data_IF_997564649508
#
_entry.id   IF_997564649508
#
_cell.length_a   1.000
_cell.length_b   1.000
_cell.length_c   1.000
_cell.angle_alpha   90.00
_cell.angle_beta   90.00
_cell.angle_gamma   90.00
#
_symmetry.space_group_name_H-M   'P 1'
#
loop_
_entity.id
_entity.type
_entity.pdbx_description
1 polymer ?
#
# COMPACT_ATOMS: atom_id res chain seq x y z
N UNK A 1 -11.54 -21.83 -78.63
CA UNK A 1 -11.56 -23.03 -77.55
C UNK A 1 -10.65 -23.27 -76.51
N UNK A 2 -10.63 -22.63 -75.86
CA UNK A 2 -10.24 -22.57 -74.00
C UNK A 2 -10.07 -21.81 -73.45
N UNK A 3 -11.42 -22.63 -72.61
CA UNK A 3 -11.49 -22.27 -71.25
C UNK A 3 -12.02 -23.51 -70.60
N UNK A 4 -11.49 -24.00 -69.85
CA UNK A 4 -11.32 -25.02 -68.74
C UNK A 4 -10.16 -25.78 -68.50
N UNK A 5 -8.72 -24.68 -67.62
CA UNK A 5 -7.72 -25.08 -66.45
C UNK A 5 -7.89 -24.67 -65.10
N UNK A 6 -8.52 -23.23 -65.28
CA UNK A 6 -7.88 -22.53 -63.98
C UNK A 6 -9.47 -22.43 -62.77
N UNK A 7 -10.04 -23.46 -62.80
CA UNK A 7 -10.79 -24.10 -62.02
C UNK A 7 -10.67 -25.18 -60.67
N UNK A 8 -9.30 -25.78 -60.54
CA UNK A 8 -9.30 -26.91 -59.86
C UNK A 8 -8.01 -26.18 -58.83
N UNK A 9 -7.14 -25.55 -58.83
CA UNK A 9 -6.12 -25.10 -58.46
C UNK A 9 -6.55 -24.29 -56.87
N UNK A 10 -7.36 -23.21 -56.89
CA UNK A 10 -7.90 -22.65 -56.44
C UNK A 10 -8.90 -23.34 -55.34
N UNK A 11 -8.99 -24.23 -54.92
CA UNK A 11 -9.75 -25.12 -53.98
C UNK A 11 -8.87 -25.80 -53.11
N UNK A 12 -7.75 -26.35 -53.26
CA UNK A 12 -6.60 -27.11 -52.05
C UNK A 12 -6.10 -25.83 -51.44
N UNK A 13 -5.52 -24.35 -51.97
CA UNK A 13 -4.94 -23.86 -51.26
C UNK A 13 -5.99 -23.17 -49.82
N UNK A 14 -7.41 -22.64 -50.16
CA UNK A 14 -7.64 -22.68 -48.98
C UNK A 14 -8.17 -24.03 -47.72
N UNK A 15 -7.87 -24.74 -48.31
CA UNK A 15 -8.04 -25.85 -46.68
C UNK A 15 -7.06 -26.12 -46.15
N UNK A 16 -6.17 -25.62 -46.43
CA UNK A 16 -4.79 -25.71 -45.74
C UNK A 16 -4.23 -24.23 -45.09
N UNK A 17 -5.14 -23.09 -45.36
CA UNK A 17 -5.13 -22.29 -44.32
C UNK A 17 -5.65 -22.15 -43.52
N UNK A 18 -7.17 -22.89 -43.46
CA UNK A 18 -7.96 -23.05 -42.61
C UNK A 18 -7.71 -23.54 -41.21
N UNK A 19 -6.51 -24.84 -41.66
CA UNK A 19 -6.38 -26.04 -40.94
C UNK A 19 -5.09 -25.47 -40.00
N UNK A 20 -4.42 -24.75 -40.63
CA UNK A 20 -2.90 -24.30 -39.84
C UNK A 20 -3.72 -22.46 -38.62
N UNK A 21 -4.54 -22.27 -38.95
CA UNK A 21 -5.02 -21.49 -37.88
C UNK A 21 -5.89 -22.27 -36.67
N UNK A 22 -6.69 -23.08 -36.81
CA UNK A 22 -7.53 -23.70 -36.18
C UNK A 22 -6.08 -24.19 -34.63
N UNK A 23 -4.82 -24.72 -35.30
CA UNK A 23 -3.98 -25.07 -34.52
C UNK A 23 -3.05 -24.31 -33.87
N UNK A 24 -3.17 -23.12 -34.45
CA UNK A 24 -2.03 -22.30 -33.93
C UNK A 24 -2.68 -21.27 -32.57
N UNK A 25 -4.43 -21.73 -32.69
CA UNK A 25 -5.48 -20.57 -31.88
C UNK A 25 -5.57 -21.18 -30.85
N UNK A 26 -5.12 -22.72 -29.89
CA UNK A 26 -5.27 -23.01 -29.23
C UNK A 26 -3.77 -23.06 -27.71
N UNK A 27 -2.94 -21.99 -28.18
CA UNK A 27 -1.94 -21.95 -27.06
C UNK A 27 -2.20 -20.74 -26.85
N UNK A 28 -2.80 -19.68 -26.83
CA UNK A 28 -2.97 -18.23 -26.64
C UNK A 28 -3.93 -17.84 -25.59
N UNK A 29 -4.69 -18.44 -24.93
CA UNK A 29 -5.87 -18.27 -23.58
C UNK A 29 -4.91 -18.97 -22.14
N UNK A 30 -3.94 -18.47 -21.92
CA UNK A 30 -3.92 -18.05 -20.29
C UNK A 30 -4.33 -16.72 -19.65
N UNK A 31 -5.38 -16.52 -19.07
CA UNK A 31 -6.05 -15.38 -19.00
C UNK A 31 -4.82 -14.43 -18.38
N UNK A 32 -5.04 -13.37 -19.14
CA UNK A 32 -4.75 -11.56 -18.56
C UNK A 32 -5.74 -11.98 -17.75
N UNK A 33 -6.55 -11.55 -16.74
CA UNK A 33 -7.43 -11.21 -15.59
C UNK A 33 -7.16 -9.76 -15.69
N UNK A 34 -8.14 -9.52 -16.50
CA UNK A 34 -8.55 -8.07 -16.53
C UNK A 34 -9.14 -7.56 -15.18
N UNK A 35 -8.72 -6.65 -14.71
CA UNK A 35 -9.39 -5.35 -13.85
C UNK A 35 -11.06 -5.77 -14.01
N UNK A 36 -12.08 -6.18 -13.21
CA UNK A 36 -12.86 -5.78 -13.03
C UNK A 36 -13.54 -4.85 -14.14
N UNK A 37 -14.71 -4.70 -15.07
CA UNK A 37 -15.03 -3.86 -15.98
C UNK A 37 -15.47 -2.63 -15.56
N UNK A 38 -16.19 -3.07 -14.59
CA UNK A 38 -16.87 -1.75 -13.14
C UNK A 38 -15.71 -0.56 -12.97
N UNK A 39 -14.46 -1.19 -13.01
CA UNK A 39 -13.43 0.24 -12.56
C UNK A 39 -12.91 0.75 -13.62
N UNK A 40 -13.10 0.70 -14.33
CA UNK A 40 -12.47 1.45 -16.06
C UNK A 40 -13.27 2.47 -16.11
N UNK A 41 -13.04 3.79 -16.56
CA UNK A 41 -13.77 4.60 -17.24
C UNK A 41 -13.35 4.27 -18.61
N UNK A 42 -14.05 4.96 -19.55
CA UNK A 42 -13.96 4.88 -20.87
C UNK A 42 -12.85 5.50 -21.93
N UNK A 43 -11.95 5.57 -21.31
CA UNK A 43 -10.76 6.53 -21.51
C UNK A 43 -9.81 6.26 -21.20
N UNK A 44 -8.93 5.30 -19.94
CA UNK A 44 -7.68 5.08 -19.64
C UNK A 44 -7.23 3.54 -20.48
N UNK A 45 -6.47 4.07 -21.21
CA UNK A 45 -5.61 2.76 -21.03
C UNK A 45 -4.85 2.91 -20.25
N UNK A 46 -4.44 1.47 -19.78
CA UNK A 46 -3.05 1.44 -18.36
C UNK A 46 -2.24 0.83 -19.50
N UNK A 47 -1.22 1.73 -19.92
CA UNK A 47 -0.22 1.59 -20.24
C UNK A 47 0.60 0.46 -20.04
N UNK A 48 0.82 -0.67 -20.80
CA UNK A 48 1.75 -1.86 -20.26
C UNK A 48 2.75 -1.55 -19.41
N UNK A 49 3.08 -1.63 -18.76
CA UNK A 49 4.80 -1.77 -18.24
C UNK A 49 5.33 -2.51 -18.45
N UNK A 50 6.84 -1.93 -18.56
CA UNK A 50 7.95 -3.33 -19.16
C UNK A 50 7.83 -3.76 -18.10
N UNK A 51 8.13 -5.12 -18.91
CA UNK A 51 8.44 -6.53 -18.42
C UNK A 51 9.27 -6.88 -17.03
N UNK A 52 10.19 -5.57 -16.62
CA UNK A 52 10.72 -5.89 -15.22
C UNK A 52 10.57 -4.89 -14.51
N UNK A 53 9.19 -3.86 -14.59
CA UNK A 53 8.56 -3.43 -13.68
C UNK A 53 8.40 -4.11 -13.00
N UNK A 54 8.69 -3.67 -11.53
CA UNK A 54 7.77 -4.09 -10.05
C UNK A 54 6.17 -4.75 -10.17
N UNK A 55 6.25 -6.00 -9.45
CA UNK A 55 4.97 -6.69 -9.49
C UNK A 55 3.69 -6.33 -8.45
N UNK A 56 2.75 -6.06 -9.07
CA UNK A 56 1.37 -5.49 -7.94
C UNK A 56 0.61 -7.28 -7.71
N UNK A 57 0.73 -7.75 -7.02
CA UNK A 57 -0.47 -8.65 -7.18
C UNK A 57 -1.76 -8.11 -6.25
N UNK A 58 -2.87 -8.23 -6.88
CA UNK A 58 -4.31 -8.18 -6.72
C UNK A 58 -5.03 -8.80 -6.27
N UNK A 59 -6.32 -8.96 -5.57
CA UNK A 59 -7.46 -9.51 -5.54
C UNK A 59 -8.65 -8.30 -5.15
N UNK A 60 -9.41 -8.60 -5.32
CA UNK A 60 -10.93 -8.19 -4.92
C UNK A 60 -11.77 -8.91 -4.03
N UNK A 61 -11.17 -9.78 -3.55
CA UNK A 61 -11.34 -10.82 -2.24
C UNK A 61 -10.93 -10.29 -1.22
N UNK A 62 -12.18 -9.23 -0.69
CA UNK A 62 -11.30 -8.54 0.98
C UNK A 62 -11.59 -10.11 1.83
N UNK A 63 -11.30 -10.55 1.81
CA UNK A 63 -11.38 -11.68 3.00
C UNK A 63 -9.96 -12.50 3.51
N UNK A 64 -9.96 -13.47 4.72
CA UNK A 64 -8.95 -13.86 4.94
C UNK A 64 -7.66 -14.47 3.68
N UNK A 65 -8.47 -15.17 2.87
CA UNK A 65 -8.09 -15.98 1.50
C UNK A 65 -7.26 -15.47 0.85
N UNK A 66 -8.08 -14.02 0.27
CA UNK A 66 -7.68 -13.46 -0.66
C UNK A 66 -6.02 -12.68 -0.18
N UNK A 67 -6.42 -12.07 1.43
CA UNK A 67 -4.89 -11.29 1.89
C UNK A 67 -3.89 -12.56 1.53
N UNK A 68 -4.24 -13.68 1.97
CA UNK A 68 -3.08 -14.91 1.90
C UNK A 68 -3.02 -14.87 0.53
N UNK A 69 -3.96 -14.83 -0.39
CA UNK A 69 -3.05 -15.40 -1.77
C UNK A 69 -2.20 -14.29 -2.52
N UNK A 70 -2.52 -12.71 -1.90
CA UNK A 70 -1.70 -11.68 -2.77
C UNK A 70 0.22 -11.83 -1.79
N UNK A 71 -0.11 -12.25 -0.39
CA UNK A 71 0.86 -12.52 0.65
C UNK A 71 1.76 -13.48 0.20
N UNK A 72 1.34 -14.91 -0.41
CA UNK A 72 2.00 -15.71 -1.24
C UNK A 72 2.39 -15.86 -2.83
N UNK A 73 1.59 -14.55 -3.30
CA UNK A 73 2.14 -14.09 -4.80
C UNK A 73 3.54 -13.59 -4.67
N UNK A 74 3.82 -12.35 -3.48
CA UNK A 74 4.95 -12.03 -3.65
C UNK A 74 6.43 -12.97 -3.68
N UNK A 75 6.45 -14.17 -3.18
CA UNK A 75 7.24 -14.98 -3.02
C UNK A 75 8.59 -15.21 -1.96
N UNK A 76 8.11 -14.06 -1.20
CA UNK A 76 8.88 -13.46 -0.15
C UNK A 76 8.60 -13.73 1.24
N UNK A 77 9.19 -14.76 2.26
CA UNK A 77 8.48 -15.41 2.98
C UNK A 77 9.28 -14.50 4.26
N UNK A 78 8.34 -13.73 5.23
CA UNK A 78 8.60 -13.39 6.18
C UNK A 78 9.45 -14.55 7.28
N UNK A 79 10.48 -13.90 8.11
CA UNK A 79 11.33 -14.87 8.60
C UNK A 79 11.82 -14.12 9.89
N UNK A 80 12.04 -15.11 10.83
CA UNK A 80 12.80 -14.21 12.25
C UNK A 80 11.83 -13.97 12.87
N UNK A 81 11.82 -12.95 13.87
CA UNK A 81 11.08 -12.21 14.46
C UNK A 81 10.57 -11.10 13.50
N UNK A 82 8.98 -11.48 13.58
CA UNK A 82 8.58 -10.60 12.27
C UNK A 82 7.33 -9.78 13.17
N UNK A 83 7.52 -8.22 12.67
CA UNK A 83 6.76 -7.46 12.58
C UNK A 83 5.68 -6.82 11.86
N UNK A 84 4.50 -7.06 12.10
CA UNK A 84 3.31 -7.06 11.75
C UNK A 84 2.35 -4.90 11.69
N UNK A 85 2.84 -4.40 10.95
CA UNK A 85 3.12 -2.71 11.38
C UNK A 85 1.36 -2.46 10.76
N UNK A 86 0.51 -2.16 11.37
CA UNK A 86 -0.55 -1.75 11.27
C UNK A 86 -0.95 -0.27 11.66
N UNK A 87 -2.20 -0.47 11.16
CA UNK A 87 -2.81 1.06 11.91
C UNK A 87 -4.14 0.85 12.91
N UNK A 88 -3.83 0.56 14.44
CA UNK A 88 -4.95 0.19 15.26
C UNK A 88 -6.17 0.95 15.26
N UNK A 89 -6.50 2.07 14.42
CA UNK A 89 -7.59 2.97 14.43
C UNK A 89 -7.70 3.83 15.76
N UNK A 90 -8.48 5.20 15.62
CA UNK A 90 -8.50 6.26 17.17
C UNK A 90 -9.79 5.51 17.57
N UNK A 91 -9.74 5.50 18.86
CA UNK A 91 -11.00 5.27 19.78
C UNK A 91 -12.14 5.48 18.81
N UNK A 92 -13.19 4.75 18.44
CA UNK A 92 -14.80 5.46 18.23
C UNK A 92 -14.74 5.47 16.55
N UNK A 93 -13.42 5.36 15.96
CA UNK A 93 -13.40 4.58 14.74
C UNK A 93 -14.22 3.75 14.12
N UNK A 94 -15.46 3.58 13.19
CA UNK A 94 -16.16 2.24 13.16
C UNK A 94 -15.27 1.56 11.88
N UNK A 95 -14.30 2.53 11.21
CA UNK A 95 -13.80 2.03 10.25
C UNK A 95 -12.22 1.04 10.12
N UNK A 96 -12.01 1.35 11.22
CA UNK A 96 -10.42 0.27 11.23
C UNK A 96 -10.28 -0.73 10.14
N UNK A 97 -9.05 -1.58 10.67
CA UNK A 97 -8.35 -2.46 9.90
C UNK A 97 -9.51 -4.05 10.73
N UNK A 98 -10.41 -4.41 9.74
CA UNK A 98 -10.57 -5.45 10.77
C UNK A 98 -9.65 -6.37 11.24
N UNK A 99 -8.94 -7.05 12.65
CA UNK A 99 -8.59 -8.11 13.02
C UNK A 99 -8.84 -9.83 12.49
N UNK A 100 -9.86 -9.44 12.11
CA UNK A 100 -10.52 -11.12 12.18
C UNK A 100 -10.11 -10.89 10.15
N UNK A 101 -10.11 -10.23 9.79
CA UNK A 101 -9.93 -9.99 8.09
C UNK A 101 -7.91 -10.38 8.13
N UNK A 102 -7.15 -9.47 9.37
CA UNK A 102 -5.87 -10.11 8.94
C UNK A 102 -4.60 -11.24 10.07
N UNK A 103 -5.86 -12.10 10.61
CA UNK A 103 -5.66 -12.83 11.59
C UNK A 103 -4.94 -14.18 10.98
N UNK A 104 -5.06 -14.36 10.30
CA UNK A 104 -4.59 -15.43 9.41
C UNK A 104 -2.83 -15.14 8.82
N UNK A 105 -3.14 -14.16 8.41
CA UNK A 105 -1.55 -13.97 7.66
C UNK A 105 -0.69 -13.27 9.23
N UNK A 106 -1.17 -12.79 10.21
CA UNK A 106 -0.59 -12.68 11.25
C UNK A 106 0.12 -13.99 12.07
N UNK A 107 -1.03 -14.90 12.14
CA UNK A 107 -0.37 -15.92 12.60
C UNK A 107 0.53 -16.75 12.04
N UNK A 108 0.36 -16.46 10.59
CA UNK A 108 1.29 -17.49 9.43
C UNK A 108 2.35 -17.15 9.04
N UNK A 109 2.58 -15.93 9.94
CA UNK A 109 4.00 -15.34 9.87
C UNK A 109 4.66 -15.13 11.60
N UNK A 110 4.17 -15.89 12.29
CA UNK A 110 4.05 -15.78 13.53
C UNK A 110 4.36 -14.39 13.95
N UNK A 111 3.57 -13.30 13.27
CA UNK A 111 4.11 -11.80 13.83
C UNK A 111 3.52 -11.20 15.45
N UNK A 112 4.12 -9.92 15.66
CA UNK A 112 3.68 -9.29 16.37
C UNK A 112 3.50 -8.26 15.74
N UNK A 113 2.22 -7.73 16.08
CA UNK A 113 1.66 -6.40 15.68
C UNK A 113 2.33 -5.12 16.44
N UNK A 114 2.76 -4.13 15.41
CA UNK A 114 3.04 -2.86 16.20
C UNK A 114 3.19 -1.91 15.34
N UNK A 115 2.95 -0.81 16.11
CA UNK A 115 2.67 0.57 16.26
C UNK A 115 3.73 1.30 17.02
N UNK A 116 3.53 2.84 16.87
CA UNK A 116 3.85 4.00 18.04
C UNK A 116 2.92 5.11 18.19
N UNK A 117 3.18 5.69 19.49
CA UNK A 117 2.79 6.06 20.00
C UNK A 117 2.05 7.74 18.84
N UNK A 118 1.31 8.15 18.72
CA UNK A 118 0.61 9.29 18.61
C UNK A 118 1.36 10.60 18.86
N UNK A 119 0.97 12.16 19.08
CA UNK A 119 1.93 13.02 19.11
C UNK A 119 0.36 13.82 20.92
N UNK A 120 1.16 14.49 21.41
CA UNK A 120 0.48 14.69 22.45
C UNK A 120 -0.73 15.44 22.44
N UNK A 121 -1.65 15.02 22.95
CA UNK A 121 -3.78 15.36 23.01
C UNK A 121 -4.04 14.35 22.42
N UNK A 122 -3.78 13.54 21.80
CA UNK A 122 -4.16 12.54 20.97
C UNK A 122 -4.39 11.26 22.13
N UNK A 123 -5.47 10.60 21.69
CA UNK A 123 -6.13 9.23 22.79
C UNK A 123 -5.12 8.41 22.35
N UNK A 124 -4.04 7.79 21.65
CA UNK A 124 -3.23 6.81 21.88
C UNK A 124 -1.63 7.52 21.84
N UNK A 125 -1.93 8.72 22.25
CA UNK A 125 -0.23 9.65 23.08
C UNK A 125 0.82 8.75 23.79
N UNK A 126 0.41 8.01 24.56
CA UNK A 126 0.97 6.93 25.62
C UNK A 126 0.98 5.36 25.06
N UNK A 127 1.98 5.28 25.58
CA UNK A 127 1.35 3.44 25.27
C UNK A 127 0.52 2.81 25.98
N UNK A 128 0.24 3.04 27.43
CA UNK A 128 -0.76 2.34 27.89
C UNK A 128 -2.40 2.66 27.08
N UNK A 129 -2.10 3.82 26.86
CA UNK A 129 -3.89 4.35 26.59
C UNK A 129 -3.72 3.47 25.04
N UNK A 130 -2.65 3.39 24.49
CA UNK A 130 -2.46 2.94 23.00
C UNK A 130 -3.17 1.05 23.27
N UNK A 131 -2.35 0.59 24.03
CA UNK A 131 -2.60 -0.52 24.51
C UNK A 131 -3.82 -1.11 24.53
N UNK A 132 -4.57 -0.22 25.24
CA UNK A 132 -6.03 -0.15 25.51
C UNK A 132 -6.76 -0.04 24.29
N UNK A 133 -6.74 0.32 23.48
CA UNK A 133 -6.98 0.83 22.17
C UNK A 133 -7.34 -0.78 21.49
N UNK A 134 -5.67 -0.87 21.19
CA UNK A 134 -5.50 -2.02 20.47
C UNK A 134 -6.06 -3.42 21.19
N UNK A 135 -6.73 -3.10 22.41
CA UNK A 135 -7.03 -4.50 23.45
C UNK A 135 -8.93 -4.38 22.56
N UNK A 136 -9.39 -3.25 22.84
CA UNK A 136 -10.76 -2.80 22.32
C UNK A 136 -11.41 -3.31 21.10
N UNK A 137 -10.16 -3.02 20.22
CA UNK A 137 -10.55 -2.86 18.65
C UNK A 137 -10.20 -4.54 18.20
N UNK A 138 -9.75 -5.60 19.34
CA UNK A 138 -9.64 -7.27 19.14
C UNK A 138 -8.17 -7.30 18.57
N UNK A 139 -7.15 -6.33 18.60
CA UNK A 139 -6.10 -6.96 17.98
C UNK A 139 -4.91 -7.54 19.01
N UNK A 140 -5.02 -7.35 20.59
CA UNK A 140 -4.33 -8.68 21.08
C UNK A 140 -5.21 -9.69 21.24
N UNK A 141 -6.82 -10.25 20.56
CA UNK A 141 -6.93 -11.23 20.31
C UNK A 141 -6.44 -12.45 19.50
N UNK A 142 -5.45 -11.37 18.41
CA UNK A 142 -5.30 -12.19 17.35
C UNK A 142 -3.42 -12.46 17.32
N UNK A 143 -2.87 -11.55 18.30
CA UNK A 143 -1.12 -11.46 18.11
C UNK A 143 -0.84 -10.50 19.45
N UNK A 144 0.37 -11.29 20.04
CA UNK A 144 0.92 -9.78 20.79
C UNK A 144 1.10 -8.48 20.01
N UNK A 145 1.21 -7.66 20.97
CA UNK A 145 1.13 -6.23 20.53
C UNK A 145 1.90 -5.06 20.87
N UNK A 146 2.85 -4.58 20.39
CA UNK A 146 4.18 -3.71 20.84
C UNK A 146 4.14 -2.23 20.64
N UNK A 147 4.04 -1.30 21.17
CA UNK A 147 4.48 -0.09 20.74
C UNK A 147 5.67 0.13 20.95
N UNK A 148 6.53 1.00 19.91
CA UNK A 148 7.61 0.68 19.58
C UNK A 148 8.44 1.07 20.41
N UNK A 149 7.77 2.44 20.86
CA UNK A 149 8.37 3.89 21.28
C UNK A 149 8.01 4.29 22.62
N UNK A 150 7.56 2.96 23.47
CA UNK A 150 7.14 3.03 24.88
C UNK A 150 8.14 3.39 25.63
N UNK A 151 9.24 3.34 25.66
CA UNK A 151 10.37 3.80 26.21
C UNK A 151 11.33 4.29 26.17
N UNK A 152 11.54 5.07 24.48
CA UNK A 152 12.60 5.25 23.91
C UNK A 152 12.31 5.71 22.42
N UNK A 153 12.68 6.55 21.20
CA UNK A 153 13.01 6.06 20.14
C UNK A 153 14.64 6.19 19.82
N UNK A 154 14.71 5.86 18.46
CA UNK A 154 16.15 6.11 18.21
C UNK A 154 16.30 6.65 16.94
N UNK A 155 17.34 7.24 16.18
CA UNK A 155 17.57 7.56 15.03
C UNK A 155 18.10 6.74 14.08
N UNK A 156 17.41 7.05 13.07
CA UNK A 156 18.15 6.15 11.89
C UNK A 156 18.29 7.19 10.54
N UNK A 157 19.70 6.72 9.98
CA UNK A 157 19.63 7.88 8.74
C UNK A 157 19.22 7.79 7.96
N UNK A 158 18.60 8.93 7.26
CA UNK A 158 17.81 8.81 6.03
C UNK A 158 18.89 9.38 4.64
N UNK A 159 18.93 8.60 3.86
CA UNK A 159 20.16 8.51 2.69
C UNK A 159 19.11 9.55 1.29
N UNK A 160 20.03 10.37 1.06
CA UNK A 160 19.14 11.43 -0.19
C UNK A 160 18.36 11.84 0.31
N UNK A 161 18.12 12.25 1.38
CA UNK A 161 16.89 12.97 1.95
C UNK A 161 17.15 15.18 1.59
N UNK A 162 16.43 15.60 1.05
CA UNK A 162 16.29 16.85 0.80
C UNK A 162 16.05 17.62 1.79
N UNK A 163 14.93 17.26 3.15
CA UNK A 163 14.90 17.33 4.19
C UNK A 163 15.17 16.88 5.58
N UNK A 164 15.04 15.50 5.53
CA UNK A 164 15.80 15.14 6.59
C UNK A 164 17.07 14.31 6.26
N UNK A 165 17.83 14.39 7.68
CA UNK A 165 18.88 13.91 7.35
C UNK A 165 18.82 12.23 8.13
N UNK A 166 17.92 12.20 9.27
CA UNK A 166 17.45 11.34 10.14
C UNK A 166 16.16 11.30 10.61
N UNK A 167 15.72 10.23 11.13
CA UNK A 167 14.18 9.84 11.02
C UNK A 167 14.26 9.34 12.50
N UNK A 168 13.06 9.32 13.55
CA UNK A 168 13.18 9.15 14.68
C UNK A 168 11.90 8.31 14.86
N UNK A 169 12.24 6.77 15.18
CA UNK A 169 11.13 5.89 15.17
C UNK A 169 11.79 5.24 16.39
N UNK A 170 10.65 4.27 16.52
CA UNK A 170 10.50 3.28 18.24
C UNK A 170 11.55 3.01 17.87
N UNK A 171 12.32 2.64 19.53
CA UNK A 171 13.67 2.03 19.74
C UNK A 171 13.17 0.35 19.44
N UNK A 172 11.99 -0.27 19.46
CA UNK A 172 12.03 -1.45 19.81
C UNK A 172 11.59 -1.96 18.29
N UNK A 173 11.83 -1.03 17.42
CA UNK A 173 11.96 -1.44 15.63
C UNK A 173 13.58 -2.39 16.12
N UNK A 174 13.75 -2.16 16.57
CA UNK A 174 15.47 -3.52 16.72
C UNK A 174 15.35 -4.35 16.98
N UNK A 175 14.17 -4.66 18.08
CA UNK A 175 13.62 -6.07 18.53
C UNK A 175 13.50 -7.61 17.09
N UNK A 176 12.87 -6.66 16.13
CA UNK A 176 12.33 -7.28 14.56
C UNK A 176 13.56 -7.14 13.62
N UNK A 177 13.28 -8.59 12.84
CA UNK A 177 14.32 -9.26 11.63
C UNK A 177 13.46 -8.92 10.64
N UNK A 178 12.14 -8.92 9.98
CA UNK A 178 11.08 -8.92 9.26
C UNK A 178 10.02 -7.68 9.08
N UNK A 179 9.79 -6.87 8.64
CA UNK A 179 8.53 -5.94 8.25
C UNK A 179 7.32 -6.49 7.54
N UNK A 180 6.34 -6.29 7.91
CA UNK A 180 5.23 -7.08 7.27
C UNK A 180 4.63 -5.53 7.17
N UNK A 181 4.09 -5.01 6.45
CA UNK A 181 3.75 -3.29 6.70
C UNK A 181 2.13 -3.55 5.76
N UNK A 182 1.63 -3.88 6.44
CA UNK A 182 0.16 -4.00 6.32
C UNK A 182 -0.43 -3.16 6.52
N UNK A 183 -1.50 -2.37 5.88
CA UNK A 183 -1.65 -1.03 5.59
C UNK A 183 -3.43 -0.78 5.10
N UNK A 184 -4.06 0.57 6.11
CA UNK A 184 -5.68 0.27 4.98
C UNK A 184 -5.58 1.59 4.62
N UNK A 185 -5.58 1.61 2.96
CA UNK A 185 -5.76 2.01 1.82
C UNK A 185 -7.08 3.52 2.15
N UNK A 186 -6.54 4.56 2.18
CA UNK A 186 -7.69 5.54 2.43
C UNK A 186 -7.31 6.96 1.98
N UNK A 187 -8.27 7.99 1.60
CA UNK A 187 -7.74 9.21 2.03
C UNK A 187 -7.12 9.74 3.38
N UNK A 188 -6.96 11.12 3.29
CA UNK A 188 -6.45 11.37 4.91
C UNK A 188 -6.14 13.04 4.63
N UNK A 189 -6.56 13.59 5.46
CA UNK A 189 -6.62 15.26 5.76
C UNK A 189 -5.65 15.80 5.63
N UNK A 190 -3.97 14.99 5.59
CA UNK A 190 -2.89 15.99 5.35
C UNK A 190 -2.14 15.42 4.47
N UNK A 191 -2.02 14.32 3.93
CA UNK A 191 -1.30 13.73 3.12
C UNK A 191 -1.94 13.50 2.10
N UNK A 192 -2.98 13.51 2.04
CA UNK A 192 -4.34 13.18 0.29
C UNK A 192 -4.59 11.87 0.67
N UNK A 193 -3.76 10.92 0.85
CA UNK A 193 -4.22 9.49 1.08
C UNK A 193 -2.64 8.98 2.16
N UNK A 194 -3.35 7.32 2.53
CA UNK A 194 -2.71 7.12 3.35
C UNK A 194 -2.39 5.78 3.01
N UNK A 195 -1.28 4.82 2.54
CA UNK A 195 -0.66 3.57 2.28
C UNK A 195 0.52 2.93 2.88
N UNK A 196 1.04 2.28 2.00
CA UNK A 196 2.28 1.64 2.96
C UNK A 196 3.68 2.80 2.74
N UNK A 197 3.76 3.97 2.29
CA UNK A 197 4.49 4.95 2.29
C UNK A 197 4.35 5.61 3.59
N UNK A 198 2.63 6.11 3.90
CA UNK A 198 2.39 6.76 5.20
C UNK A 198 2.82 5.83 6.04
N UNK A 199 2.50 4.26 6.01
CA UNK A 199 2.46 3.82 7.20
C UNK A 199 3.84 3.10 7.67
N UNK A 200 4.84 3.21 6.60
CA UNK A 200 6.22 3.31 7.10
C UNK A 200 6.97 4.36 7.59
N UNK A 201 6.55 6.02 7.15
CA UNK A 201 7.00 6.93 7.76
C UNK A 201 6.41 7.32 8.94
N UNK A 202 4.95 7.70 9.44
CA UNK A 202 4.32 8.46 10.43
C UNK A 202 3.89 7.14 11.19
N UNK A 203 3.56 6.06 10.28
CA UNK A 203 3.47 4.56 11.03
C UNK A 203 4.48 4.03 12.30
N UNK A 204 5.80 4.38 11.87
CA UNK A 204 6.82 3.87 11.67
C UNK A 204 7.51 5.21 13.35
N UNK A 205 7.48 6.56 13.01
CA UNK A 205 7.59 7.45 13.51
C UNK A 205 7.60 7.53 15.09
N UNK A 206 8.50 7.63 16.22
CA UNK A 206 7.96 8.10 17.24
C UNK A 206 7.30 9.31 17.45
N UNK A 207 6.54 9.35 18.34
CA UNK A 207 5.86 11.00 18.96
C UNK A 207 6.39 11.83 18.38
N UNK A 208 7.92 12.32 18.92
CA UNK A 208 8.77 12.80 18.11
C UNK A 208 8.86 13.24 16.73
N UNK A 209 9.54 11.78 16.35
CA UNK A 209 9.83 11.39 14.83
C UNK A 209 8.06 11.91 14.03
N UNK A 210 7.35 11.64 14.20
CA UNK A 210 5.94 12.70 13.48
C UNK A 210 6.21 13.94 13.76
N UNK A 211 6.22 14.69 14.82
CA UNK A 211 6.65 15.95 14.67
C UNK A 211 8.02 16.26 13.74
N UNK A 212 9.06 15.55 13.70
CA UNK A 212 10.13 16.11 12.92
C UNK A 212 9.82 15.66 11.22
N UNK A 213 8.47 14.91 10.89
CA UNK A 213 8.26 14.62 9.57
C UNK A 213 7.50 15.89 9.09
N UNK A 214 6.31 16.17 10.19
CA UNK A 214 5.42 16.83 9.50
C UNK A 214 6.20 18.95 9.51
N UNK A 215 7.43 18.91 10.35
CA UNK A 215 8.08 20.14 10.28
C UNK A 215 8.81 19.96 9.16
N UNK A 216 9.05 19.34 8.44
CA UNK A 216 10.17 18.75 7.16
C UNK A 216 11.60 18.86 8.51
N UNK A 217 11.91 18.24 9.18
CA UNK A 217 13.26 18.31 9.90
C UNK A 217 13.08 19.71 10.91
N UNK A 218 12.35 20.50 11.17
CA UNK A 218 13.02 21.94 12.12
C UNK A 218 12.60 21.53 13.37
N UNK A 219 12.06 20.69 13.80
CA UNK A 219 11.33 20.01 15.38
C UNK A 219 10.79 19.46 15.75
N UNK A 220 10.65 18.38 16.76
CA UNK A 220 10.06 17.39 17.78
C UNK A 220 9.14 17.96 18.43
N UNK A 221 8.62 18.98 18.43
CA UNK A 221 7.77 19.38 19.70
C UNK A 221 6.61 20.51 18.47
N UNK A 222 6.26 20.02 16.94
CA UNK A 222 5.09 20.86 16.57
C UNK A 222 3.63 20.37 16.63
N UNK A 223 3.83 18.99 16.79
CA UNK A 223 2.31 18.11 16.66
C UNK A 223 2.49 17.75 15.18
N UNK A 224 1.30 18.51 14.81
CA UNK A 224 0.67 17.98 13.67
C UNK A 224 0.81 19.06 13.20
N UNK A 225 1.45 20.11 13.05
CA UNK A 225 1.81 21.26 12.36
C UNK A 225 2.50 21.14 10.99
N UNK A 226 2.49 21.82 10.09
CA UNK A 226 3.04 21.96 9.06
C UNK A 226 3.51 22.87 8.43
N UNK A 227 4.84 23.39 8.59
CA UNK A 227 5.52 24.64 7.66
C UNK A 227 4.62 25.02 6.40
N UNK A 228 4.48 23.44 5.56
CA UNK A 228 5.06 23.42 4.01
C UNK A 228 4.59 22.40 3.67
N UNK A 229 3.03 22.50 3.41
CA UNK A 229 2.61 20.99 2.80
C UNK A 229 3.42 19.79 1.77
N UNK A 230 4.50 20.66 0.56
CA UNK A 230 5.35 20.08 0.08
C UNK A 230 5.87 19.55 0.72
N UNK A 231 7.16 20.50 1.38
CA UNK A 231 8.11 19.54 2.52
C UNK A 231 7.95 18.74 3.54
N UNK A 232 6.29 19.04 3.89
CA UNK A 232 5.82 17.50 5.17
C UNK A 232 5.38 16.28 3.98
N UNK A 233 5.10 16.32 2.51
CA UNK A 233 5.02 15.12 1.87
C UNK A 233 6.25 14.61 1.29
N UNK A 234 7.05 15.24 0.83
CA UNK A 234 8.72 14.93 0.67
C UNK A 234 9.29 14.51 1.86
N UNK A 235 8.90 15.19 3.49
CA UNK A 235 9.76 14.24 4.21
C UNK A 235 8.80 12.85 4.64
N UNK A 236 7.92 12.71 4.07
CA UNK A 236 7.14 11.33 4.22
C UNK A 236 7.79 10.60 3.30
N UNK A 237 8.09 10.96 2.13
CA UNK A 237 8.79 9.97 1.38
C UNK A 237 10.08 9.92 1.94
N UNK A 238 11.25 10.77 2.26
CA UNK A 238 12.08 10.34 2.68
C UNK A 238 12.26 9.69 4.27
N UNK A 239 11.33 9.43 5.14
CA UNK A 239 11.17 9.12 6.64
C UNK A 239 10.84 7.59 6.22
N UNK A 240 10.03 7.45 5.21
CA UNK A 240 9.72 5.98 4.68
C UNK A 240 10.91 4.89 4.08
N UNK A 241 11.74 5.49 3.10
CA UNK A 241 13.04 5.80 3.01
C UNK A 241 13.67 5.09 4.12
N UNK A 242 14.12 5.54 4.99
CA UNK A 242 14.90 5.45 5.88
C UNK A 242 14.44 3.91 6.83
N UNK A 243 13.05 3.47 6.75
CA UNK A 243 12.75 2.25 6.87
C UNK A 243 13.58 1.43 5.93
N UNK A 244 12.79 1.54 4.90
CA UNK A 244 13.09 0.46 3.51
C UNK A 244 14.34 0.26 3.61
N UNK A 245 15.78 1.03 3.39
CA UNK A 245 16.86 0.52 3.80
C UNK A 245 17.58 0.36 4.65
N UNK A 246 16.97 0.87 5.78
CA UNK A 246 16.91 -0.46 7.23
C UNK A 246 17.10 -2.11 6.78
N UNK A 247 15.55 -2.22 6.40
CA UNK A 247 14.86 -3.17 6.21
C UNK A 247 15.59 -4.30 4.78
N UNK A 248 15.90 -3.88 4.34
CA UNK A 248 16.08 -4.31 2.77
C UNK A 248 16.02 -5.49 2.36
N UNK A 249 15.61 -6.03 1.86
CA UNK A 249 15.13 -7.45 1.18
C UNK A 249 14.21 -8.47 2.40
N UNK A 250 14.38 -7.60 3.73
CA UNK A 250 13.52 -7.91 4.86
C UNK A 250 12.23 -7.04 4.98
N UNK A 251 11.54 -6.60 3.90
CA UNK A 251 10.05 -6.15 4.08
C UNK A 251 9.58 -6.34 2.87
N UNK A 252 7.89 -6.35 3.28
CA UNK A 252 7.34 -6.44 2.28
C UNK A 252 6.00 -5.69 2.75
N UNK A 253 4.84 -4.86 1.17
CA UNK A 253 3.87 -4.18 2.06
C UNK A 253 2.81 -4.47 1.41
N UNK A 254 1.37 -4.43 1.64
CA UNK A 254 0.47 -4.76 1.59
C UNK A 254 -0.84 -3.67 1.67
N UNK A 255 -1.80 -3.37 0.81
CA UNK A 255 -2.61 -2.48 1.00
C UNK A 255 -3.89 -2.67 1.16
N UNK A 256 -5.05 -2.84 1.71
CA UNK A 256 -6.23 -2.81 1.79
C UNK A 256 -7.00 -1.95 1.44
N UNK A 257 -7.82 -2.29 0.70
CA UNK A 257 -8.74 -0.65 -0.24
C UNK A 257 -10.24 -1.30 -0.02
N UNK A 258 -10.62 -0.86 1.20
CA UNK A 258 -12.01 -1.33 1.95
C UNK A 258 -12.37 -0.24 2.65
N UNK A 259 -13.67 -0.05 3.34
CA UNK A 259 -13.94 1.41 3.65
C UNK A 259 -13.23 2.23 3.13
N UNK A 260 -13.23 2.80 2.39
CA UNK A 260 -12.47 3.92 1.65
C UNK A 260 -12.95 5.02 1.95
N UNK A 261 -12.62 6.18 2.66
CA UNK A 261 -13.50 6.90 3.35
C UNK A 261 -12.29 8.10 2.73
N UNK A 262 -12.55 9.50 2.54
CA UNK A 262 -11.75 10.92 2.42
C UNK A 262 -10.93 10.74 4.00
N UNK A 263 -11.43 10.08 4.97
CA UNK A 263 -11.01 10.15 5.97
C UNK A 263 -9.77 9.13 6.55
N UNK A 264 -9.42 9.40 7.46
CA UNK A 264 -8.39 8.13 7.79
C UNK A 264 -8.85 7.31 9.32
N UNK A 265 -7.53 6.38 9.59
CA UNK A 265 -8.14 5.56 11.02
C UNK A 265 -7.97 6.38 12.01
N UNK A 266 -7.26 7.60 11.85
CA UNK A 266 -6.14 8.61 13.06
C UNK A 266 -7.36 9.36 13.54
N UNK A 267 -8.72 9.63 12.87
CA UNK A 267 -9.88 10.65 13.52
C UNK A 267 -10.86 9.10 14.18
N UNK A 268 -11.60 9.98 15.19
CA UNK A 268 -12.19 9.37 15.85
C UNK A 268 -13.54 9.14 15.57
N UNK A 269 -14.12 9.73 14.73
CA UNK A 269 -15.53 10.04 13.97
C UNK A 269 -14.47 10.43 12.26
N UNK A 270 -14.55 9.52 11.78
CA UNK A 270 -14.03 9.80 10.36
C UNK A 270 -15.19 9.85 9.42
N UNK A 271 -15.71 10.62 8.03
CA UNK A 271 -16.43 10.63 7.36
C UNK A 271 -16.48 9.09 6.14
N UNK A 272 -17.80 9.33 6.71
CA UNK A 272 -18.44 7.72 5.83
C UNK A 272 -17.64 7.25 4.75
N UNK A 273 -17.73 6.32 4.40
CA UNK A 273 -16.89 5.63 3.35
C UNK A 273 -18.21 6.19 2.11
N UNK A 274 -18.01 7.20 0.92
CA UNK A 274 -18.40 7.18 -0.34
C UNK A 274 -17.67 6.90 -1.50
N UNK A 275 -17.11 5.59 -1.63
CA UNK A 275 -16.38 4.59 -2.34
C UNK A 275 -16.59 3.12 -2.36
N UNK A 276 -16.94 2.50 -3.43
CA UNK A 276 -16.92 0.38 -2.97
C UNK A 276 -15.65 -0.11 -2.38
N UNK A 277 -15.77 -0.80 -2.22
CA UNK A 277 -14.05 -1.48 -1.66
C UNK A 277 -13.99 -1.92 -2.97
N UNK A 278 -12.62 -1.92 -3.30
CA UNK A 278 -11.37 -2.09 -4.44
C UNK A 278 -11.02 -3.63 -4.39
N UNK A 279 -10.15 -3.95 -3.10
CA UNK A 279 -9.57 -5.06 -3.34
C UNK A 279 -8.49 -5.39 -2.31
N UNK A 280 -8.09 -6.16 -2.21
CA UNK A 280 -6.28 -5.94 -1.71
C UNK A 280 -5.05 -6.15 -2.63
N UNK A 281 -4.10 -5.18 -2.33
CA UNK A 281 -2.73 -5.33 -3.29
C UNK A 281 -1.61 -5.83 -2.37
N UNK A 282 -0.47 -6.69 -2.80
CA UNK A 282 0.71 -6.73 -2.00
C UNK A 282 1.93 -6.17 -3.60
N UNK A 283 2.71 -5.75 -2.50
CA UNK A 283 4.19 -5.63 -3.64
C UNK A 283 5.79 -5.45 -2.76
N UNK A 284 6.16 -5.91 -3.27
CA UNK A 284 7.86 -5.82 -2.68
C UNK A 284 8.17 -4.31 -3.19
N UNK A 285 7.75 -3.22 -3.49
CA UNK A 285 7.57 -2.06 -3.76
C UNK A 285 7.16 -1.32 -3.75
N UNK A 286 6.87 -0.35 -2.46
CA UNK A 286 5.88 0.37 -1.56
C UNK A 286 5.58 1.58 -2.07
N UNK A 287 6.07 1.93 -3.83
CA UNK A 287 5.70 3.07 -4.29
C UNK A 287 5.05 2.31 -5.66
N UNK A 288 5.43 0.93 -5.99
CA UNK A 288 4.57 0.77 -7.16
C UNK A 288 3.15 0.67 -6.61
N UNK A 289 3.12 -0.10 -5.46
CA UNK A 289 2.22 -0.42 -4.43
C UNK A 289 1.01 0.64 -3.90
N UNK A 290 1.83 1.98 -3.73
CA UNK A 290 0.83 3.22 -3.59
C UNK A 290 0.11 3.76 -4.88
N UNK A 291 1.28 3.75 -5.91
CA UNK A 291 0.66 3.83 -7.10
C UNK A 291 -0.65 3.16 -8.02
N UNK A 292 0.02 1.81 -7.85
CA UNK A 292 -1.86 0.89 -8.08
C UNK A 292 -3.18 1.31 -7.32
N UNK A 293 -3.18 1.19 -6.05
CA UNK A 293 -3.71 1.80 -5.01
C UNK A 293 -4.54 3.12 -5.43
N UNK A 294 -3.64 4.14 -6.23
CA UNK A 294 -4.23 5.54 -6.46
C UNK A 294 -5.09 5.23 -7.85
N UNK A 295 -3.83 4.55 -8.59
CA UNK A 295 -4.72 4.10 -10.09
C UNK A 295 -6.02 3.59 -10.03
N UNK A 296 -6.12 2.31 -9.01
CA UNK A 296 -7.63 2.14 -9.04
C UNK A 296 -8.73 3.27 -8.48
N UNK A 297 -7.99 3.71 -7.49
CA UNK A 297 -9.10 5.09 -7.07
C UNK A 297 -9.44 5.46 -8.08
N UNK A 298 -9.04 6.25 -8.96
CA UNK A 298 -8.55 7.26 -10.06
C UNK A 298 -9.81 6.74 -11.25
N UNK A 299 -9.56 5.51 -11.43
CA UNK A 299 -10.39 4.46 -12.19
C UNK A 299 -11.86 3.90 -11.66
N UNK A 300 -11.91 4.41 -10.48
CA UNK A 300 -13.60 4.20 -10.20
C UNK A 300 -14.14 4.58 -10.33
N UNK A 301 -15.88 4.50 -10.81
CA UNK A 301 -17.08 5.54 -11.12
C UNK A 301 -16.96 6.26 -9.77
N UNK A 302 -17.16 6.25 -8.55
CA UNK A 302 -17.59 6.42 -7.43
C UNK A 302 -16.11 7.36 -6.45
N UNK A 303 -14.44 7.40 -6.99
CA UNK A 303 -13.91 7.77 -6.82
C UNK A 303 -13.89 9.09 -6.62
N UNK A 304 -14.59 10.00 -7.04
CA UNK A 304 -14.36 11.31 -6.89
C UNK A 304 -13.92 12.51 -5.18
N UNK A 305 -14.51 11.62 -4.33
CA UNK A 305 -14.03 12.23 -3.20
C UNK A 305 -12.86 12.12 -3.26
N UNK A 306 -12.51 10.66 -2.94
CA UNK A 306 -11.29 10.54 -2.80
C UNK A 306 -9.87 10.47 -3.44
N UNK A 307 -10.37 11.02 -5.04
CA UNK A 307 -9.86 12.05 -6.34
C UNK A 307 -9.04 13.39 -5.32
N UNK A 308 -10.48 13.96 -5.06
CA UNK A 308 -10.37 15.50 -4.41
C UNK A 308 -9.93 15.84 -3.18
N UNK A 309 -9.45 14.91 -2.27
CA UNK A 309 -9.22 14.81 -1.03
C UNK A 309 -7.49 14.43 -1.53
N UNK A 310 -6.96 13.70 -2.38
CA UNK A 310 -5.86 13.39 -2.96
C UNK A 310 -5.42 14.73 -3.59
N UNK A 311 -6.09 15.07 -4.43
CA UNK A 311 -5.38 16.30 -5.14
C UNK A 311 -5.56 17.74 -4.60
N UNK A 312 -6.62 17.71 -3.53
CA UNK A 312 -6.46 19.27 -2.56
C UNK A 312 -5.69 18.96 -1.78
N UNK A 313 -4.85 18.04 -1.50
CA UNK A 313 -3.54 17.65 -0.51
C UNK A 313 -2.05 17.52 -1.43
N UNK A 314 -1.75 17.77 -3.05
CA UNK A 314 -1.04 17.66 -3.50
C UNK A 314 -0.55 16.39 -3.28
N UNK A 315 -0.91 14.91 -2.61
CA UNK A 315 -1.00 13.70 -2.56
C UNK A 315 0.03 12.74 -3.43
N UNK A 316 0.14 12.94 -4.54
CA UNK A 316 1.05 12.34 -5.72
C UNK A 316 2.12 12.68 -5.21
N UNK A 317 2.50 14.12 -4.52
CA UNK A 317 4.19 14.69 -4.42
C UNK A 317 4.71 13.23 -3.66
N UNK A 318 4.12 12.57 -2.80
CA UNK A 318 4.71 11.50 -1.91
C UNK A 318 4.98 10.64 -2.79
N UNK A 319 5.12 10.09 -3.78
CA UNK A 319 4.91 8.66 -4.49
C UNK A 319 5.93 9.41 -5.30
N UNK A 320 6.06 10.73 -5.92
CA UNK A 320 6.65 11.52 -7.10
C UNK A 320 8.15 11.48 -6.30
N UNK A 321 7.88 11.98 -5.15
CA UNK A 321 9.43 12.48 -4.33
C UNK A 321 9.66 10.86 -3.98
N UNK A 322 8.82 10.02 -3.32
CA UNK A 322 9.55 8.48 -3.18
C UNK A 322 10.27 7.67 -3.91
N UNK A 323 9.73 7.71 -5.85
CA UNK A 323 10.77 7.20 -7.09
C UNK A 323 11.91 8.24 -6.87
N UNK A 324 12.09 9.51 -6.93
CA UNK A 324 13.19 10.75 -7.19
C UNK A 324 14.45 10.36 -6.41
N UNK A 325 13.70 9.57 -5.14
CA UNK A 325 14.70 9.58 -4.00
C UNK A 325 15.55 7.96 -4.16
N UNK A 326 14.90 7.58 -5.04
CA UNK A 326 14.97 5.93 -5.63
C UNK A 326 14.86 4.83 -4.03
N UNK A 327 13.27 5.31 -3.77
CA UNK A 327 12.60 4.37 -2.87
C UNK A 327 11.93 3.12 -4.04
N UNK A 328 11.56 3.52 -4.80
CA UNK A 328 10.97 2.41 -6.04
C UNK A 328 10.04 2.69 -7.14
N UNK A 329 9.83 2.56 -7.74
CA UNK A 329 9.05 2.78 -8.82
C UNK A 329 7.93 3.07 -8.81
N UNK A 330 7.12 4.31 -10.05
CA UNK A 330 6.00 4.24 -10.18
C UNK A 330 5.09 3.71 -11.45
N UNK A 331 5.95 3.09 -12.40
CA UNK A 331 5.47 2.06 -13.33
C UNK A 331 5.74 0.52 -12.40
N UNK A 332 4.62 -0.17 -12.59
CA UNK A 332 4.59 -1.20 -11.90
C UNK A 332 3.47 -2.38 -13.25
N UNK A 333 3.51 -3.40 -12.94
CA UNK A 333 2.56 -4.28 -13.51
C UNK A 333 2.05 -5.23 -12.30
N UNK A 334 0.49 -4.92 -12.74
CA UNK A 334 -0.64 -5.29 -11.99
C UNK A 334 -0.66 -6.87 -11.97
N UNK A 335 -1.25 -7.74 -11.42
CA UNK A 335 -1.55 -9.28 -11.77
C UNK A 335 -2.16 -9.48 -10.62
N UNK A 336 -3.61 -9.98 -11.26
CA UNK A 336 -4.90 -10.68 -10.26
C UNK A 336 -4.97 -11.89 -9.80
N UNK A 337 -4.96 -11.91 -8.65
CA UNK A 337 -5.24 -13.47 -8.24
C UNK A 337 -6.33 -13.98 -7.42
#
# INVERSE_FOLDING_TARGET
>A
MQVKRNVIVLSCITAFAVALFAVLGSFATKAHASVPENFLTDNDEIVPAAADSPAVYFTANINPAGLMSVYEALGLQASGKVAVKIHTGEPGNPHFLDPNLIKDLVQKVNGTIVECNTVPGSRRANAAAHYQVAKNHGFTAIAPVVILDESADISIPVSGGKHLKENFVGARINEFDFQVVLSHFKGHPMGGFGGALKNMSIGYASSAGKSWIHSAGKTKNTGWRSDSQNAFLESMAEAAKSVADKYKGRILYINVMNNLSVDCDCLSSPAKPTMANIGILASLDPVALDKACVDLAYAAKDGKDIIGRIESRNGLLTIDHAERIGLGSKAYRLITK
#
